data_IF_941879504129
#
_entry.id   IF_941879504129
#
_cell.length_a   1.000
_cell.length_b   1.000
_cell.length_c   1.000
_cell.angle_alpha   90.00
_cell.angle_beta   90.00
_cell.angle_gamma   90.00
#
_symmetry.space_group_name_H-M   'P 1'
#
loop_
_entity.id
_entity.type
_entity.pdbx_description
1 polymer ?
#
# COMPACT_ATOMS: atom_id res chain seq x y z
N UNK A 1 -1.74 4.71 12.54
CA UNK A 1 -1.61 5.12 14.33
C UNK A 1 -1.36 3.55 15.38
N UNK A 2 -0.81 3.61 15.76
CA UNK A 2 -0.56 2.77 17.01
C UNK A 2 -1.34 2.95 18.39
N UNK A 3 -1.56 2.18 19.07
CA UNK A 3 -1.84 2.57 20.25
C UNK A 3 -1.72 3.61 21.25
N UNK A 4 -0.15 3.92 21.22
CA UNK A 4 -0.07 5.28 22.20
C UNK A 4 -0.14 6.15 21.39
N UNK A 5 -0.71 6.73 20.38
CA UNK A 5 -1.11 7.69 19.42
C UNK A 5 -0.05 7.81 18.76
N UNK A 6 1.44 7.38 17.84
CA UNK A 6 2.56 7.53 17.77
C UNK A 6 2.09 7.18 16.12
N UNK A 7 2.44 8.19 15.15
CA UNK A 7 2.10 7.60 13.56
C UNK A 7 3.53 6.64 13.10
N UNK A 8 3.58 6.43 12.02
CA UNK A 8 4.57 5.32 11.49
C UNK A 8 3.89 4.69 9.79
N UNK A 9 4.63 4.88 9.61
CA UNK A 9 4.50 4.53 7.72
C UNK A 9 5.72 3.17 6.96
N UNK A 10 4.57 2.70 6.10
CA UNK A 10 5.51 2.06 5.07
C UNK A 10 5.31 2.59 3.58
N UNK A 11 5.80 2.63 3.19
CA UNK A 11 5.95 2.98 1.96
C UNK A 11 6.75 1.93 0.26
N UNK A 12 5.69 1.87 -0.40
CA UNK A 12 5.75 0.61 -1.70
C UNK A 12 6.67 1.74 -2.94
N UNK A 13 7.70 1.28 -3.86
CA UNK A 13 7.87 2.22 -4.77
C UNK A 13 6.57 2.16 -5.71
N UNK A 14 5.98 0.85 -6.15
CA UNK A 14 5.46 0.46 -6.94
C UNK A 14 3.62 -0.25 -6.42
N UNK A 15 3.02 -0.64 -6.34
CA UNK A 15 1.94 -0.71 -6.64
C UNK A 15 0.86 -1.26 -7.80
N UNK A 16 0.61 -2.31 -8.09
CA UNK A 16 -0.28 -2.92 -9.00
C UNK A 16 -1.44 -3.63 -8.25
N UNK A 17 -2.83 -3.59 -8.57
CA UNK A 17 -3.75 -4.20 -8.64
C UNK A 17 -4.46 -4.43 -9.95
N UNK A 18 -4.46 -5.96 -9.84
CA UNK A 18 -5.40 -6.87 -10.88
C UNK A 18 -6.54 -6.77 -11.24
N UNK A 19 -6.99 -7.05 -12.74
CA UNK A 19 -8.15 -6.75 -12.79
C UNK A 19 -8.99 -7.67 -12.01
N UNK A 20 -10.62 -7.72 -12.16
CA UNK A 20 -11.72 -8.82 -11.95
C UNK A 20 -11.36 -10.28 -12.05
N UNK A 21 -11.16 -9.85 -13.04
CA UNK A 21 -10.48 -11.76 -13.69
C UNK A 21 -9.53 -12.55 -12.85
N UNK A 22 -8.40 -11.33 -12.39
CA UNK A 22 -7.49 -12.10 -11.78
C UNK A 22 -7.25 -11.50 -10.21
N UNK A 23 -9.05 -11.53 -9.73
CA UNK A 23 -9.17 -11.19 -8.60
C UNK A 23 -8.96 -10.36 -7.90
N UNK A 24 -8.82 -9.56 -8.78
CA UNK A 24 -7.87 -7.82 -8.13
C UNK A 24 -6.27 -8.50 -7.29
N UNK A 25 -5.19 -9.35 -7.54
CA UNK A 25 -4.01 -9.86 -7.06
C UNK A 25 -3.49 -8.77 -6.88
N UNK A 26 -2.83 -8.38 -5.60
CA UNK A 26 -2.08 -7.38 -5.42
C UNK A 26 -0.51 -7.78 -5.52
N UNK A 27 0.28 -6.87 -6.31
CA UNK A 27 1.37 -7.29 -6.22
C UNK A 27 2.41 -5.67 -6.18
N UNK A 28 3.30 -5.71 -5.64
CA UNK A 28 4.13 -4.64 -5.03
C UNK A 28 5.94 -5.17 -4.99
N UNK A 29 6.26 -3.88 -5.41
CA UNK A 29 7.73 -4.14 -6.00
C UNK A 29 8.72 -4.23 -4.68
N UNK A 30 8.11 -4.68 -3.77
CA UNK A 30 9.04 -4.88 -2.59
C UNK A 30 9.11 -3.54 -1.54
N UNK A 31 9.26 -3.52 0.12
CA UNK A 31 9.07 -2.68 0.82
C UNK A 31 10.37 -1.51 0.19
N UNK A 32 9.54 -0.50 -0.06
CA UNK A 32 11.21 0.85 -0.12
C UNK A 32 11.58 1.43 0.75
N UNK A 33 10.71 1.73 1.84
CA UNK A 33 11.29 2.81 2.87
C UNK A 33 9.89 2.95 4.23
N UNK A 34 10.10 2.72 5.15
CA UNK A 34 9.19 3.17 5.98
C UNK A 34 9.87 3.01 7.74
N UNK A 35 9.26 3.51 8.75
CA UNK A 35 9.24 3.31 9.98
C UNK A 35 8.99 2.01 10.92
N UNK A 36 8.83 0.83 10.19
CA UNK A 36 7.84 -0.18 10.32
C UNK A 36 8.81 -1.35 9.72
N UNK A 37 8.26 -2.51 9.81
CA UNK A 37 8.54 -3.92 8.87
C UNK A 37 7.74 -4.36 8.65
N UNK A 38 7.99 -4.67 6.84
CA UNK A 38 7.36 -4.87 5.99
C UNK A 38 5.87 -6.09 6.29
N UNK A 39 5.01 -5.42 6.87
CA UNK A 39 3.89 -6.89 7.10
C UNK A 39 3.18 -6.95 5.61
N UNK A 40 3.33 -5.92 5.02
CA UNK A 40 2.32 -6.52 3.39
C UNK A 40 3.38 -7.54 2.91
N UNK A 41 4.54 -7.94 2.88
CA UNK A 41 4.83 -9.05 2.02
C UNK A 41 3.91 -10.20 2.22
N UNK A 42 3.57 -10.38 2.75
CA UNK A 42 2.99 -11.53 2.98
C UNK A 42 1.81 -11.81 1.92
N UNK A 43 1.23 -10.35 1.83
CA UNK A 43 0.03 -9.83 1.21
C UNK A 43 0.17 -10.13 -0.49
N UNK A 44 1.77 -9.84 -0.81
CA UNK A 44 2.26 -9.28 -1.93
C UNK A 44 2.38 -11.02 -3.06
N UNK A 45 1.40 -10.73 -3.96
CA UNK A 45 0.96 -11.66 -4.87
C UNK A 45 0.09 -12.51 -4.57
N UNK A 46 -0.66 -12.08 -3.71
CA UNK A 46 -2.31 -12.81 -3.38
C UNK A 46 -3.41 -12.25 -3.98
N UNK A 47 -4.22 -12.84 -4.24
CA UNK A 47 -6.10 -12.68 -4.65
C UNK A 47 -6.51 -11.66 -3.25
N UNK A 48 -7.30 -10.82 -3.59
CA UNK A 48 -8.48 -10.47 -3.06
C UNK A 48 -9.45 -11.23 -2.36
N UNK A 49 -9.82 -11.67 -0.86
CA UNK A 49 -10.58 -12.43 -0.56
C UNK A 49 -11.84 -11.62 0.12
N UNK A 50 -12.93 -12.29 0.34
CA UNK A 50 -14.43 -11.61 0.77
C UNK A 50 -15.17 -12.52 1.70
N UNK A 51 -15.31 -12.67 2.61
CA UNK A 51 -16.73 -13.49 3.49
C UNK A 51 -17.38 -14.39 2.16
N UNK A 52 -17.54 -13.67 0.86
CA UNK A 52 -18.76 -14.37 0.26
C UNK A 52 -17.81 -15.35 -0.67
N UNK A 53 -16.18 -14.92 -0.95
CA UNK A 53 -15.57 -15.17 -2.09
C UNK A 53 -13.61 -15.51 -1.45
N UNK A 54 -14.00 -16.87 -1.67
CA UNK A 54 -12.46 -17.33 -0.87
C UNK A 54 -11.08 -17.18 -1.66
N UNK A 55 -10.22 -16.91 -1.67
CA UNK A 55 -8.62 -16.88 -2.42
C UNK A 55 -7.78 -16.66 -1.69
N UNK A 56 -7.93 -17.26 -0.42
CA UNK A 56 -6.54 -17.15 0.37
C UNK A 56 -5.78 -18.42 0.62
N UNK A 57 -5.00 -18.67 1.07
CA UNK A 57 -3.59 -19.97 0.80
C UNK A 57 -4.02 -20.58 1.77
N UNK A 58 -5.07 -20.24 2.90
CA UNK A 58 -5.24 -20.98 3.88
C UNK A 58 -5.91 -22.49 4.08
N UNK A 59 -5.47 -23.56 4.36
CA UNK A 59 -5.69 -24.92 3.86
C UNK A 59 -7.25 -25.55 4.38
N UNK A 60 -8.14 -25.24 5.21
CA UNK A 60 -8.94 -25.12 5.95
C UNK A 60 -9.97 -23.99 6.60
N UNK A 61 -9.53 -23.21 6.07
CA UNK A 61 -10.43 -21.69 6.66
C UNK A 61 -10.37 -20.55 6.16
N UNK A 62 -11.36 -20.11 6.12
CA UNK A 62 -11.85 -18.74 5.53
C UNK A 62 -11.23 -17.19 6.16
N UNK A 63 -10.14 -16.64 5.51
CA UNK A 63 -9.60 -15.75 6.57
C UNK A 63 -10.67 -14.64 6.71
N UNK A 64 -11.33 -14.10 5.28
CA UNK A 64 -12.20 -13.33 5.53
C UNK A 64 -12.71 -13.52 6.26
N UNK A 65 -13.73 -14.24 6.35
CA UNK A 65 -14.92 -14.60 7.23
C UNK A 65 -14.37 -14.60 8.81
N UNK A 66 -13.54 -15.14 9.29
CA UNK A 66 -12.77 -15.56 10.37
C UNK A 66 -12.59 -13.97 10.94
N UNK A 67 -12.03 -12.99 10.19
CA UNK A 67 -11.76 -11.81 10.41
C UNK A 67 -12.26 -10.60 10.32
N UNK A 68 -13.76 -10.74 9.69
CA UNK A 68 -14.84 -10.24 8.87
C UNK A 68 -14.38 -9.15 7.97
N UNK A 69 -13.63 -8.91 7.25
CA UNK A 69 -12.87 -7.83 6.24
C UNK A 69 -12.72 -8.69 5.36
N UNK A 70 -12.35 -7.93 4.11
CA UNK A 70 -11.89 -7.91 2.69
C UNK A 70 -10.52 -7.46 2.86
N UNK A 71 -9.37 -8.87 2.77
CA UNK A 71 -7.77 -8.45 2.46
C UNK A 71 -7.15 -9.28 1.63
N UNK A 72 -6.14 -9.14 1.37
CA UNK A 72 -5.22 -9.70 0.58
C UNK A 72 -4.49 -10.53 1.42
N UNK A 73 -5.64 -12.08 1.69
CA UNK A 73 -4.92 -12.54 2.39
C UNK A 73 -4.35 -13.76 1.91
N UNK A 74 -3.13 -14.27 2.80
CA UNK A 74 -2.58 -15.45 2.36
C UNK A 74 -3.02 -16.82 3.36
N UNK A 75 -1.94 -17.33 3.83
CA UNK A 75 -2.57 -17.75 5.14
C UNK A 75 -2.93 -16.82 6.29
N UNK A 76 -3.59 -16.24 6.02
CA UNK A 76 -4.65 -15.16 6.78
C UNK A 76 -3.82 -13.92 6.44
N UNK A 77 -3.16 -12.89 7.57
CA UNK A 77 -2.01 -12.03 7.28
C UNK A 77 -1.16 -11.62 8.36
N UNK A 78 -0.50 -10.97 7.82
CA UNK A 78 0.60 -9.87 8.92
C UNK A 78 0.04 -8.30 8.45
N UNK A 79 -0.76 -7.82 7.57
CA UNK A 79 -1.12 -6.87 7.68
C UNK A 79 -2.38 -6.88 7.62
N UNK A 80 -3.59 -6.08 8.36
CA UNK A 80 -5.32 -6.39 7.64
C UNK A 80 -5.54 -4.84 8.21
N UNK A 81 -5.42 -4.06 7.71
CA UNK A 81 -5.42 -2.48 7.38
C UNK A 81 -7.25 -1.90 7.44
N UNK A 82 -7.78 -3.18 6.73
CA UNK A 82 -9.09 -3.58 6.66
C UNK A 82 -10.13 -4.39 7.71
N UNK A 83 -9.49 -4.23 9.22
CA UNK A 83 -10.14 -5.11 10.33
C UNK A 83 -10.84 -4.12 10.72
N UNK A 84 -11.75 -4.99 11.83
CA UNK A 84 -12.51 -3.89 12.76
C UNK A 84 -12.16 -2.54 13.87
N UNK A 85 -13.08 -1.70 13.96
CA UNK A 85 -11.80 -0.72 14.53
C UNK A 85 -12.59 -0.53 16.20
N UNK A 86 -11.67 -1.57 16.64
CA UNK A 86 -11.44 -2.31 17.91
C UNK A 86 -10.82 -1.90 18.86
N UNK A 87 -10.29 -0.73 19.20
CA UNK A 87 -9.12 -0.25 20.23
C UNK A 87 -9.47 -1.24 21.19
N UNK A 88 -7.95 -1.51 21.66
CA UNK A 88 -7.90 -1.97 22.97
C UNK A 88 -8.16 -3.61 22.79
N UNK A 89 -8.71 -3.98 22.01
CA UNK A 89 -8.39 -5.55 20.93
C UNK A 89 -7.86 -5.92 20.04
N UNK A 90 -7.33 -7.20 20.30
CA UNK A 90 -6.64 -7.37 18.94
C UNK A 90 -6.96 -8.31 17.86
N UNK A 91 -7.79 -9.33 18.02
CA UNK A 91 -8.75 -10.48 17.60
C UNK A 91 -8.99 -9.74 16.09
N UNK A 92 -10.14 -9.43 15.81
CA UNK A 92 -10.42 -8.82 14.57
C UNK A 92 -9.77 -7.16 13.82
N UNK A 93 -9.19 -6.80 15.08
CA UNK A 93 -8.89 -5.25 14.96
C UNK A 93 -8.19 -5.09 13.47
N UNK A 94 -8.03 -3.77 13.05
CA UNK A 94 -6.58 -3.34 12.53
C UNK A 94 -5.54 -3.33 12.95
N UNK A 95 -4.99 -4.38 12.28
CA UNK A 95 -3.42 -5.03 12.47
C UNK A 95 -2.08 -4.79 11.86
N UNK A 96 -1.08 -4.41 11.91
CA UNK A 96 0.24 -4.17 11.58
C UNK A 96 0.84 -5.34 12.32
N UNK A 97 1.38 -6.32 12.09
CA UNK A 97 2.22 -7.24 13.07
C UNK A 97 3.69 -7.39 13.39
N UNK A 98 4.24 -6.30 12.55
CA UNK A 98 5.57 -5.99 11.98
C UNK A 98 5.73 -4.98 13.47
N UNK A 99 4.63 -4.19 14.03
CA UNK A 99 4.26 -3.61 15.36
C UNK A 99 5.00 -4.27 16.78
N UNK A 100 4.92 -5.81 17.02
CA UNK A 100 4.41 -6.75 18.07
C UNK A 100 3.40 -6.03 19.08
N UNK A 101 2.44 -4.92 18.68
CA UNK A 101 1.61 -4.59 19.48
C UNK A 101 0.63 -5.25 20.20
N UNK A 102 -0.10 -5.65 20.80
CA UNK A 102 -1.20 -6.68 21.43
C UNK A 102 -2.49 -5.50 21.44
N UNK A 103 -3.04 -5.02 20.49
CA UNK A 103 -3.80 -4.23 20.70
C UNK A 103 -4.15 -3.71 18.69
N UNK A 104 -5.44 -3.58 18.40
CA UNK A 104 -5.39 -2.82 17.48
C UNK A 104 -5.09 -1.59 16.61
N UNK A 105 -4.89 -0.99 15.81
CA UNK A 105 -4.62 0.13 15.37
C UNK A 105 -5.89 1.00 15.68
N UNK A 106 -5.40 2.48 16.33
CA UNK A 106 -6.13 4.17 16.34
C UNK A 106 -6.64 4.16 15.39
N UNK A 107 -6.08 3.50 13.98
CA UNK A 107 -6.51 3.98 12.55
C UNK A 107 -5.37 3.86 11.59
N UNK A 108 -6.02 3.01 10.18
CA UNK A 108 -5.38 3.45 9.19
C UNK A 108 -5.43 4.21 7.90
N UNK A 109 -4.68 4.23 6.98
CA UNK A 109 -4.80 5.24 6.15
C UNK A 109 -3.85 4.72 4.57
N UNK A 110 -4.40 3.92 3.32
CA UNK A 110 -3.81 3.73 1.95
C UNK A 110 -3.90 5.10 1.16
N UNK A 111 -2.78 5.47 0.70
CA UNK A 111 -2.70 6.54 -0.12
C UNK A 111 -2.03 6.09 -1.44
N UNK A 112 -1.93 6.36 -2.36
CA UNK A 112 -1.53 5.67 -4.00
C UNK A 112 -0.77 7.29 -4.59
N UNK A 113 0.28 7.26 -4.73
CA UNK A 113 0.37 8.79 -5.65
C UNK A 113 1.07 8.31 -6.53
N UNK A 114 0.62 8.98 -8.19
CA UNK A 114 1.75 8.74 -8.94
C UNK A 114 3.27 8.57 -8.97
N UNK A 115 4.02 8.11 -9.80
CA UNK A 115 5.24 8.41 -9.53
C UNK A 115 6.33 9.21 -10.72
N UNK A 116 6.61 10.44 -10.35
CA UNK A 116 6.85 11.15 -11.54
C UNK A 116 7.82 10.09 -12.96
N UNK A 117 8.68 9.07 -12.07
CA UNK A 117 9.27 7.86 -13.26
C UNK A 117 8.70 6.77 -14.00
N UNK A 118 7.21 6.77 -13.93
CA UNK A 118 6.31 6.43 -14.79
C UNK A 118 5.72 7.40 -15.58
N UNK A 119 6.46 7.75 -16.95
CA UNK A 119 5.86 8.59 -17.61
C UNK A 119 5.35 7.94 -18.72
N UNK A 120 4.06 7.62 -18.04
CA UNK A 120 2.92 6.80 -19.04
C UNK A 120 2.81 7.43 -20.75
N UNK A 121 3.41 8.33 -20.65
CA UNK A 121 3.65 9.27 -22.75
C UNK A 121 4.95 8.64 -22.86
N UNK A 122 5.44 7.92 -22.09
CA UNK A 122 6.27 6.98 -23.70
C UNK A 122 6.81 6.19 -23.37
N UNK A 123 6.23 5.35 -25.19
CA UNK A 123 6.70 4.25 -25.67
C UNK A 123 8.00 3.37 -25.08
N UNK A 124 7.45 2.21 -24.78
CA UNK A 124 8.43 1.68 -23.97
C UNK A 124 9.37 1.07 -25.52
N UNK A 125 10.43 1.81 -25.21
CA UNK A 125 11.48 1.45 -26.64
C UNK A 125 11.80 0.01 -26.13
N UNK A 126 11.69 -0.78 -27.31
CA UNK A 126 12.11 -2.11 -28.22
C UNK A 126 13.53 -2.06 -27.46
N UNK A 127 14.19 -2.22 -26.43
CA UNK A 127 15.02 -3.76 -26.44
C UNK A 127 16.22 -3.21 -25.07
N UNK A 128 15.82 -4.30 -24.59
CA UNK A 128 17.36 -5.06 -23.46
C UNK A 128 18.20 -3.91 -22.65
N UNK A 129 18.17 -2.83 -22.53
CA UNK A 129 19.23 -2.40 -22.32
C UNK A 129 18.68 -1.75 -20.55
N UNK A 130 19.63 -2.11 -19.60
CA UNK A 130 19.37 -2.41 -18.17
C UNK A 130 20.06 -0.72 -18.14
N UNK A 131 19.19 0.35 -16.97
CA UNK A 131 19.56 1.77 -16.79
C UNK A 131 20.32 1.76 -15.60
N UNK A 132 21.65 1.41 -15.89
CA UNK A 132 22.91 2.15 -15.06
C UNK A 132 23.13 3.40 -15.15
N UNK A 133 22.92 3.73 -13.98
CA UNK A 133 23.01 5.26 -13.71
C UNK A 133 23.20 6.62 -14.64
N UNK A 134 22.52 7.20 -14.78
CA UNK A 134 22.36 8.91 -15.72
C UNK A 134 22.13 10.16 -14.87
N UNK A 135 22.85 10.54 -14.12
CA UNK A 135 22.55 12.23 -13.86
C UNK A 135 22.43 12.62 -14.56
N UNK A 136 20.88 13.54 -14.89
CA UNK A 136 21.32 14.38 -15.94
C UNK A 136 20.41 15.87 -15.09
N UNK A 137 20.85 17.05 -14.74
CA UNK A 137 20.27 18.38 -14.16
C UNK A 137 19.50 18.72 -15.44
N UNK A 138 18.28 19.41 -15.32
CA UNK A 138 17.90 20.60 -15.91
C UNK A 138 17.04 21.62 -15.23
N UNK A 139 18.42 22.43 -14.51
CA UNK A 139 16.65 24.02 -14.10
C UNK A 139 15.71 24.40 -15.37
N UNK A 140 14.66 24.83 -14.66
CA UNK A 140 13.88 26.38 -15.35
C UNK A 140 13.42 26.39 -14.25
N UNK A 141 13.93 27.65 -13.96
CA UNK A 141 13.22 28.34 -12.82
C UNK A 141 11.85 28.84 -13.05
N UNK A 142 10.70 29.42 -12.75
CA UNK A 142 9.98 30.21 -13.35
C UNK A 142 9.19 31.22 -11.83
N UNK A 143 9.96 32.33 -12.13
CA UNK A 143 9.55 33.55 -11.28
C UNK A 143 8.37 33.92 -11.52
N UNK A 144 8.06 34.03 -10.13
CA UNK A 144 6.74 34.41 -9.97
C UNK A 144 6.59 36.70 -10.19
N UNK A 145 5.93 36.79 -11.18
CA UNK A 145 5.90 38.32 -10.83
C UNK A 145 5.01 38.62 -10.23
N UNK A 146 4.80 39.37 -9.23
CA UNK A 146 3.59 39.92 -8.70
C UNK A 146 3.36 41.20 -9.08
N UNK A 147 1.93 41.23 -9.83
CA UNK A 147 1.60 42.48 -10.57
C UNK A 147 0.56 42.57 -9.41
N UNK A 148 0.02 43.62 -8.57
CA UNK A 148 -0.70 44.85 -8.44
C UNK A 148 -0.95 45.54 -9.46
N UNK A 149 -2.68 45.14 -9.82
CA UNK A 149 -3.14 46.45 -10.26
C UNK A 149 -4.60 46.93 -9.85
N UNK A 150 -5.11 47.71 -9.04
CA UNK A 150 -6.43 47.91 -8.69
C UNK A 150 -7.10 49.12 -9.84
N UNK A 151 -8.65 49.11 -9.25
CA UNK A 151 -9.52 50.35 -9.53
C UNK A 151 -9.51 50.70 -11.12
N UNK A 152 -10.77 51.50 -11.63
CA UNK A 152 -12.08 52.48 -10.80
C UNK A 152 -12.42 51.64 -9.95
#
# INVERSE_FOLDING_TARGET
RRKDGSDSYAHYQRIVVGSSAEKYKLQLSGFYRGSVLDSMASSNGMAFSTPDADNDQAPDANCAQGYSSGWWFNQCFNANLNGLYSPGKLDDAMQWNGFGDKEGLLGAAMMIRPSPTVNLDRPMMPDGGSPSSGYFFSQTSFSRSSSRNGFP
#
